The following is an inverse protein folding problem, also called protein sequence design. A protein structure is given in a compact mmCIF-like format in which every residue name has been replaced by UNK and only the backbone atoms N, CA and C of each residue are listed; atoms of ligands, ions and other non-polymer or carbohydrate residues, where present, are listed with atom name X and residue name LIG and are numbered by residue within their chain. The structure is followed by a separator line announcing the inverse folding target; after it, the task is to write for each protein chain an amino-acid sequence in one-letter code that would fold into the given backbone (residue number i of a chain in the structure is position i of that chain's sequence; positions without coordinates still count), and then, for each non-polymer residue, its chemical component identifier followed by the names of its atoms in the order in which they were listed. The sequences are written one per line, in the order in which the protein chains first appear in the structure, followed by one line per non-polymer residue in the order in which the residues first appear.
data_IF_469710129401
#
_entry.id   IF_469710129401
#
_cell.length_a   1.000
_cell.length_b   1.000
_cell.length_c   1.000
_cell.angle_alpha   90.00
_cell.angle_beta   90.00
_cell.angle_gamma   90.00
#
_symmetry.space_group_name_H-M   'P 1'
#
loop_
_entity.id
_entity.type
_entity.pdbx_description
1 polymer ?
#
# COMPACT_ATOMS: atom_id res chain seq x y z
N UNK A 1 25.08 -7.23 4.07
CA UNK A 1 23.89 -7.71 4.75
C UNK A 1 22.70 -6.58 4.85
N UNK A 2 21.56 -6.50 4.24
CA UNK A 2 20.52 -6.00 3.86
C UNK A 2 20.17 -5.63 5.22
N UNK A 3 19.67 -4.68 6.18
CA UNK A 3 18.85 -4.50 7.70
C UNK A 3 17.40 -5.18 7.43
N UNK A 4 17.16 -6.42 8.27
CA UNK A 4 15.77 -6.94 7.82
C UNK A 4 14.77 -5.68 8.22
N UNK A 5 13.69 -5.50 6.99
CA UNK A 5 12.49 -4.59 7.17
C UNK A 5 12.16 -4.59 8.74
N UNK A 6 11.89 -5.53 9.76
CA UNK A 6 11.77 -5.42 10.87
C UNK A 6 11.75 -4.52 11.72
N UNK A 7 13.32 -4.30 11.41
CA UNK A 7 14.21 -3.40 12.70
C UNK A 7 13.63 -2.26 12.59
N UNK A 8 13.35 -1.63 11.23
CA UNK A 8 12.45 0.05 11.57
C UNK A 8 11.23 0.12 11.92
N UNK A 9 10.46 -1.04 11.78
CA UNK A 9 9.39 -0.95 12.31
C UNK A 9 8.94 -0.68 13.87
N UNK A 10 10.46 -0.98 14.49
CA UNK A 10 9.98 -1.06 16.27
C UNK A 10 10.29 0.34 16.32
N UNK A 11 10.69 0.56 16.00
CA UNK A 11 11.29 2.36 16.13
C UNK A 11 10.26 3.20 16.70
N UNK A 12 8.61 2.81 15.94
CA UNK A 12 7.90 3.78 15.93
C UNK A 12 6.54 3.13 16.61
N UNK A 13 6.89 2.45 17.39
CA UNK A 13 5.43 2.09 18.16
C UNK A 13 5.98 2.13 19.50
N UNK A 14 6.76 2.67 20.75
CA UNK A 14 6.92 2.87 22.10
C UNK A 14 6.77 4.44 22.04
N UNK A 15 5.76 5.35 21.26
CA UNK A 15 5.74 6.30 21.47
C UNK A 15 4.36 7.61 20.76
N UNK A 16 3.28 6.25 21.18
CA UNK A 16 1.98 6.66 21.15
C UNK A 16 0.82 6.69 22.20
N UNK A 17 1.77 7.50 22.82
CA UNK A 17 0.76 8.14 23.95
C UNK A 17 0.66 9.65 24.25
N UNK A 18 -0.46 10.30 23.94
CA UNK A 18 -0.29 11.52 23.95
C UNK A 18 0.19 12.06 22.87
N UNK A 19 -0.73 13.29 22.21
CA UNK A 19 -0.70 14.85 21.56
C UNK A 19 0.19 14.33 19.63
N UNK A 20 -0.52 14.66 19.32
CA UNK A 20 -0.48 15.34 17.72
C UNK A 20 -0.23 14.03 16.71
N UNK A 21 -1.87 13.64 16.32
CA UNK A 21 -1.98 12.24 15.55
C UNK A 21 -1.94 12.53 14.14
N UNK A 22 -0.89 13.94 13.59
CA UNK A 22 -1.06 13.98 12.21
C UNK A 22 0.34 13.23 11.31
N UNK A 23 1.37 13.03 12.06
CA UNK A 23 2.84 12.34 11.64
C UNK A 23 2.59 10.63 11.45
N UNK A 24 1.45 10.17 12.05
CA UNK A 24 1.61 8.84 12.19
C UNK A 24 0.71 7.94 10.59
N UNK A 25 0.18 8.79 10.01
CA UNK A 25 -0.65 8.33 8.58
C UNK A 25 0.11 7.97 7.35
N UNK A 26 1.09 8.24 7.75
CA UNK A 26 2.05 7.70 6.42
C UNK A 26 2.14 5.96 6.18
N UNK A 27 1.51 5.06 6.16
CA UNK A 27 1.73 4.10 6.06
C UNK A 27 3.28 4.28 4.64
N UNK A 28 4.44 3.85 5.33
CA UNK A 28 5.76 4.25 4.46
C UNK A 28 5.38 4.10 3.36
N UNK A 29 6.04 5.29 2.59
CA UNK A 29 5.40 5.09 0.78
C UNK A 29 6.30 3.84 0.34
N UNK A 30 7.55 3.25 1.17
CA UNK A 30 8.12 2.01 0.75
C UNK A 30 6.88 0.64 1.11
N UNK A 31 6.43 0.74 2.26
CA UNK A 31 5.53 -0.53 2.34
C UNK A 31 4.69 -0.56 1.16
N UNK A 32 3.89 0.40 0.71
CA UNK A 32 2.79 0.33 -0.07
C UNK A 32 3.55 -0.24 -1.62
N UNK A 33 4.86 0.38 -1.97
CA UNK A 33 5.79 -0.15 -3.31
C UNK A 33 6.06 -2.10 -2.87
N UNK A 34 6.27 -1.92 -1.39
CA UNK A 34 7.12 -3.37 -1.16
C UNK A 34 5.73 -4.16 -1.34
N UNK A 35 4.85 -3.55 -1.01
CA UNK A 35 3.20 -4.70 -0.88
C UNK A 35 2.58 -5.40 -2.36
N UNK A 36 2.72 -4.21 -3.10
CA UNK A 36 2.03 -4.39 -4.55
C UNK A 36 2.80 -5.63 -5.58
N UNK A 37 4.41 -6.04 -4.91
CA UNK A 37 5.27 -6.26 -5.94
C UNK A 37 5.40 -7.89 -5.58
N UNK A 38 5.40 -8.79 -4.33
CA UNK A 38 5.60 -9.11 -3.51
C UNK A 38 4.49 -10.50 -3.43
N UNK A 39 4.41 -11.77 -3.32
CA UNK A 39 3.30 -12.60 -3.39
C UNK A 39 2.96 -12.41 -1.78
N UNK A 40 3.81 -12.04 -0.90
CA UNK A 40 3.76 -12.00 0.35
C UNK A 40 2.69 -10.66 0.64
N UNK A 41 2.25 -9.94 -0.51
CA UNK A 41 1.58 -8.66 0.21
C UNK A 41 0.05 -8.30 1.07
N UNK A 42 -0.17 -9.88 1.17
CA UNK A 42 -1.82 -10.12 1.99
C UNK A 42 -1.09 -10.23 3.44
N UNK A 43 0.09 -11.13 3.50
CA UNK A 43 0.52 -11.42 4.71
C UNK A 43 1.34 -10.30 5.73
N UNK A 44 1.70 -8.97 4.81
CA UNK A 44 2.22 -8.27 5.12
C UNK A 44 1.39 -6.80 5.19
N UNK A 45 0.54 -6.82 4.77
CA UNK A 45 -0.66 -6.16 4.90
C UNK A 45 -1.40 -6.68 6.25
N UNK A 46 -1.66 -8.26 6.43
CA UNK A 46 -2.14 -8.73 7.58
C UNK A 46 -1.41 -7.76 9.14
N UNK A 47 0.26 -8.39 8.72
CA UNK A 47 0.85 -7.92 9.91
C UNK A 47 0.80 -6.20 10.20
N UNK A 48 0.89 -5.65 9.04
CA UNK A 48 0.34 -4.18 10.00
C UNK A 48 -0.69 -3.47 10.30
N UNK A 49 -2.14 -4.64 9.70
CA UNK A 49 -3.04 -3.97 10.87
C UNK A 49 -3.06 -4.71 12.11
N UNK A 50 -1.92 -6.17 12.35
CA UNK A 50 -1.69 -5.82 13.66
C UNK A 50 -1.07 -5.13 14.51
N UNK A 51 -0.17 -4.99 13.84
CA UNK A 51 0.76 -3.82 14.72
C UNK A 51 -0.21 -2.16 14.69
N UNK A 52 -1.02 -1.66 14.10
CA UNK A 52 -1.36 -0.69 13.63
C UNK A 52 -2.95 -0.91 13.77
N UNK A 53 -3.73 -0.68 15.36
CA UNK A 53 -5.43 -0.91 14.47
C UNK A 53 -5.69 -0.27 13.98
N UNK A 54 -5.41 1.10 13.78
CA UNK A 54 -6.30 2.39 13.63
C UNK A 54 -5.62 2.29 11.46
N UNK A 55 -5.05 1.87 11.33
CA UNK A 55 -4.41 1.27 10.15
C UNK A 55 -5.53 0.60 8.61
N UNK A 56 -6.43 -0.34 9.83
CA UNK A 56 -6.81 -0.96 9.09
C UNK A 56 -8.75 -0.39 8.51
N UNK A 57 -9.22 0.66 9.83
CA UNK A 57 -10.26 1.84 9.25
C UNK A 57 -9.46 3.01 7.65
N UNK A 58 -8.09 2.86 7.79
CA UNK A 58 -7.88 4.28 6.99
C UNK A 58 -8.33 3.98 5.44
N UNK A 59 -8.28 4.51 4.97
CA UNK A 59 -8.68 4.52 3.35
C UNK A 59 -7.29 4.24 2.70
N UNK A 60 -6.03 4.03 2.96
CA UNK A 60 -5.10 3.33 2.44
C UNK A 60 -5.07 2.09 2.31
N UNK A 61 -5.63 1.92 3.67
CA UNK A 61 -5.53 0.32 3.87
C UNK A 61 -6.52 -0.17 2.85
N UNK A 62 -7.96 0.23 3.34
CA UNK A 62 -8.72 -0.04 2.21
C UNK A 62 -8.73 0.02 0.16
N UNK A 63 -7.90 0.21 -0.05
CA UNK A 63 -7.45 0.57 -1.37
C UNK A 63 -6.75 -0.55 -1.32
N UNK A 64 -5.34 -0.31 -0.22
CA UNK A 64 -4.70 -1.71 -1.06
C UNK A 64 -5.09 -2.90 -1.41
N UNK A 65 -5.99 -3.53 -0.23
CA UNK A 65 -6.78 -4.77 -0.23
C UNK A 65 -7.52 -4.73 -1.46
N UNK A 66 -8.10 -4.00 -1.89
CA UNK A 66 -8.95 -3.87 -3.01
C UNK A 66 -7.66 -4.27 -4.63
N UNK A 67 -6.64 -3.31 -4.42
CA UNK A 67 -5.60 -3.58 -5.40
C UNK A 67 -5.15 -4.44 -5.27
N UNK A 68 -5.14 -5.31 -4.07
CA UNK A 68 -4.45 -6.59 -4.03
C UNK A 68 -4.91 -8.12 -4.42
N UNK A 69 -6.45 -7.61 -4.21
CA UNK A 69 -7.94 -8.84 -4.90
C UNK A 69 -7.18 -8.52 -6.51
N UNK A 70 -7.91 -7.27 -6.78
CA UNK A 70 -7.99 -7.21 -8.53
C UNK A 70 -6.38 -7.50 -9.13
N UNK A 71 -5.31 -6.94 -8.53
CA UNK A 71 -4.31 -7.86 -8.98
C UNK A 71 -4.22 -9.91 -8.98
N UNK A 72 -4.49 -10.33 -7.90
CA UNK A 72 -4.46 -11.83 -7.64
C UNK A 72 -5.52 -12.58 -8.98
N UNK A 73 -6.49 -11.24 -9.47
CA UNK A 73 -7.24 -11.85 -9.91
C UNK A 73 -7.22 -11.84 -11.28
N UNK A 74 -5.97 -10.67 -11.71
CA UNK A 74 -5.59 -10.36 -12.94
C UNK A 74 -6.80 -9.35 -13.70
N UNK A 75 -7.25 -8.99 -12.75
CA UNK A 75 -8.70 -8.12 -13.30
C UNK A 75 -8.37 -6.45 -13.35
N UNK A 76 -8.06 -5.92 -14.37
CA UNK A 76 -7.64 -4.57 -14.93
C UNK A 76 -8.63 -3.52 -14.94
N UNK A 77 -9.80 -3.90 -14.68
CA UNK A 77 -10.94 -3.11 -14.36
C UNK A 77 -11.56 -3.03 -12.96
N UNK A 78 -11.59 -3.90 -12.09
CA UNK A 78 -11.54 -4.11 -10.56
C UNK A 78 -10.30 -3.20 -10.06
N UNK A 79 -9.34 -3.06 -10.82
CA UNK A 79 -8.44 -2.54 -10.21
C UNK A 79 -8.30 -0.79 -10.82
N UNK A 80 -8.65 -0.85 -11.81
CA UNK A 80 -9.04 0.61 -12.24
C UNK A 80 -10.29 1.50 -11.33
N UNK A 81 -11.13 0.65 -11.25
CA UNK A 81 -12.49 1.33 -10.67
C UNK A 81 -12.33 1.77 -9.09
N UNK A 82 -11.47 0.89 -8.29
CA UNK A 82 -11.03 0.82 -7.01
C UNK A 82 -10.17 2.29 -6.73
N UNK A 83 -9.39 2.44 -8.32
CA UNK A 83 -7.96 3.83 -8.04
C UNK A 83 -8.93 4.89 -8.10
N UNK A 84 -10.00 4.98 -9.44
CA UNK A 84 -11.12 6.15 -9.81
C UNK A 84 -12.18 6.25 -8.40
N UNK A 85 -12.49 5.48 -7.44
CA UNK A 85 -13.42 5.35 -6.14
C UNK A 85 -12.38 6.37 -5.38
N UNK A 86 -11.00 5.67 -4.91
CA UNK A 86 -10.05 6.39 -3.96
C UNK A 86 -9.92 7.87 -4.58
N UNK A 87 -9.72 8.28 -5.89
CA UNK A 87 -9.33 9.71 -6.37
C UNK A 87 -10.78 10.58 -5.82
N UNK A 88 -12.09 9.86 -6.22
CA UNK A 88 -13.08 10.54 -5.60
C UNK A 88 -13.46 11.03 -4.53
N UNK A 89 -12.63 10.63 -3.59
CA UNK A 89 -12.59 11.08 -2.02
C UNK A 89 -11.48 11.60 -1.58
N UNK A 90 -9.99 11.03 -2.18
CA UNK A 90 -8.99 11.20 -1.58
C UNK A 90 -8.08 11.71 -2.97
N UNK A 91 -7.72 13.27 -3.56
CA UNK A 91 -7.02 13.10 -4.55
C UNK A 91 -5.92 12.32 -4.75
N UNK A 92 -5.77 11.99 -5.98
CA UNK A 92 -4.08 11.38 -6.04
C UNK A 92 -2.84 12.60 -6.62
N UNK A 93 -1.90 12.43 -5.38
CA UNK A 93 -0.37 12.87 -5.97
C UNK A 93 -0.06 12.21 -6.63
N UNK A 94 1.32 13.01 -7.48
CA UNK A 94 1.79 12.53 -8.90
C UNK A 94 2.72 11.00 -8.43
N UNK A 95 3.20 10.97 -7.57
CA UNK A 95 3.74 9.97 -7.07
C UNK A 95 2.83 8.70 -6.83
N UNK A 96 1.68 8.83 -5.95
CA UNK A 96 1.06 7.85 -5.90
C UNK A 96 0.20 7.42 -7.09
N UNK A 97 0.44 8.01 -8.24
CA UNK A 97 -0.38 7.91 -9.46
C UNK A 97 0.35 7.32 -10.24
N UNK A 98 1.53 7.34 -10.45
CA UNK A 98 3.17 6.88 -10.70
C UNK A 98 3.01 5.81 -10.40
N UNK A 99 3.12 5.30 -9.41
CA UNK A 99 3.23 4.10 -8.43
C UNK A 99 2.06 3.05 -8.88
N UNK A 100 0.55 3.65 -9.16
CA UNK A 100 -0.45 2.98 -9.17
C UNK A 100 -0.53 2.12 -10.94
N UNK A 101 0.11 3.12 -11.80
CA UNK A 101 0.37 2.84 -13.26
C UNK A 101 1.20 1.85 -13.49
N UNK A 102 2.38 1.74 -12.65
CA UNK A 102 3.23 0.76 -12.52
C UNK A 102 2.56 -0.38 -12.33
N UNK A 103 1.93 -0.99 -11.15
CA UNK A 103 1.17 -1.58 -11.10
C UNK A 103 0.49 -2.09 -11.75
N UNK A 104 -0.17 -1.34 -12.47
CA UNK A 104 -1.52 -1.70 -13.47
C UNK A 104 -0.94 -2.34 -14.36
N UNK A 105 0.08 -2.03 -15.20
CA UNK A 105 0.83 -2.40 -16.12
C UNK A 105 1.57 -4.08 -15.99
N UNK A 106 1.85 -4.62 -14.51
CA UNK A 106 1.77 -5.91 -14.08
C UNK A 106 1.04 -6.52 -14.20
N UNK A 107 -0.29 -6.48 -13.48
CA UNK A 107 -1.55 -6.63 -14.40
C UNK A 107 -1.95 -7.02 -15.79
N UNK A 108 -1.61 -6.05 -16.41
CA UNK A 108 -1.94 -6.26 -18.09
C UNK A 108 -0.89 -6.91 -18.90
N UNK A 109 0.50 -7.37 -18.08
CA UNK A 109 1.14 -8.34 -18.71
C UNK A 109 2.24 -7.42 -19.61
N UNK A 110 2.19 -5.97 -19.30
CA UNK A 110 3.31 -5.05 -19.82
C UNK A 110 4.18 -5.03 -19.15
N UNK A 111 5.11 -5.86 -19.13
CA UNK A 111 6.64 -6.08 -18.63
C UNK A 111 7.74 -5.58 -19.17
N UNK A 112 7.64 -4.42 -19.96
CA UNK A 112 8.45 -4.12 -21.33
C UNK A 112 9.44 -2.87 -20.04
N UNK A 113 9.20 -2.44 -19.06
CA UNK A 113 10.01 -1.21 -18.48
C UNK A 113 10.94 -1.26 -17.22
N UNK A 114 11.50 -2.39 -17.13
CA UNK A 114 12.53 -2.42 -15.19
C UNK A 114 13.72 -3.56 -16.28
N UNK A 115 14.45 -2.82 -17.30
CA UNK A 115 15.33 -3.11 -17.65
C UNK A 115 16.67 -2.08 -17.53
#
# INVERSE_FOLDING_TARGET
MVPSVTSQVTLAGHRASNQNCHECFSVPQSVLAFLTLSPMAQLAVQKYEELFPAFSDSRECKLVKKLLEAHEEQNVDSYTESVKEYDSISRLDQWLTTMLLRIKKTIQGDEEDLR
#
